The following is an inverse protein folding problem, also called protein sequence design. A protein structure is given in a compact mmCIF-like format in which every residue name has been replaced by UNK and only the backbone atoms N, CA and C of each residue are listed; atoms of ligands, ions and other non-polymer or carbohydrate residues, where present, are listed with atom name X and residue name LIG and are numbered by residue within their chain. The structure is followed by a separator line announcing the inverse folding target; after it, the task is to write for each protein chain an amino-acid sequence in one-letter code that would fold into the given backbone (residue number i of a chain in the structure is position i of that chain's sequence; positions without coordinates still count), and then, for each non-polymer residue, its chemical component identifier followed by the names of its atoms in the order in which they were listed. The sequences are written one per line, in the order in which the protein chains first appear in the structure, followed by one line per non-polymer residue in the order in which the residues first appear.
data_IF_154443070688
#
_entry.id   IF_154443070688
#
_cell.length_a   1.000
_cell.length_b   1.000
_cell.length_c   1.000
_cell.angle_alpha   90.00
_cell.angle_beta   90.00
_cell.angle_gamma   90.00
#
_symmetry.space_group_name_H-M   'P 1'
#
loop_
_entity.id
_entity.type
_entity.pdbx_description
1 polymer ?
#
# COMPACT_ATOMS: atom_id res chain seq x y z
N UNK A 1 2.70 -20.01 -7.14
CA UNK A 1 2.33 -18.98 -6.04
C UNK A 1 0.73 -19.24 -5.48
N UNK A 2 0.00 -19.56 -6.51
CA UNK A 2 -1.49 -20.06 -6.31
C UNK A 2 -2.38 -20.70 -5.10
N UNK A 3 -1.92 -21.58 -4.83
CA UNK A 3 -2.78 -22.17 -4.26
C UNK A 3 -2.38 -22.10 -2.38
N UNK A 4 -1.58 -21.13 -1.90
CA UNK A 4 -1.17 -20.84 -0.45
C UNK A 4 -1.66 -20.06 -0.04
N UNK A 5 -2.12 -18.16 -0.47
CA UNK A 5 -2.84 -17.02 -0.56
C UNK A 5 -4.02 -17.46 -0.45
N UNK A 6 -4.62 -19.03 -1.58
CA UNK A 6 -6.09 -18.93 -2.04
C UNK A 6 -6.79 -19.29 -0.29
N UNK A 7 -5.87 -19.90 0.30
CA UNK A 7 -6.09 -20.43 1.82
C UNK A 7 -6.11 -19.72 3.12
N UNK A 8 -6.06 -18.16 2.58
CA UNK A 8 -5.80 -16.85 3.18
C UNK A 8 -6.92 -15.78 2.79
N UNK A 9 -7.86 -16.94 2.97
CA UNK A 9 -9.31 -16.12 2.60
C UNK A 9 -10.41 -15.96 3.09
N UNK A 10 -11.23 -14.87 3.92
CA UNK A 10 -12.48 -14.85 4.44
C UNK A 10 -13.47 -15.84 4.14
N UNK A 11 -13.58 -16.79 5.10
CA UNK A 11 -14.62 -17.54 5.02
C UNK A 11 -15.98 -17.45 5.86
N UNK A 12 -17.23 -18.36 5.67
CA UNK A 12 -18.38 -18.05 6.81
C UNK A 12 -18.44 -18.39 7.86
N UNK A 13 -16.97 -19.07 8.31
CA UNK A 13 -16.70 -19.79 9.60
C UNK A 13 -15.89 -18.80 10.64
N UNK A 14 -14.57 -17.68 9.39
CA UNK A 14 -13.62 -16.78 10.32
C UNK A 14 -13.32 -16.23 9.26
N UNK A 15 -12.60 -15.28 9.84
CA UNK A 15 -12.08 -14.35 8.72
C UNK A 15 -9.94 -14.30 9.23
N UNK A 16 -8.90 -14.82 8.03
CA UNK A 16 -7.68 -15.12 8.15
C UNK A 16 -7.00 -13.88 7.44
N UNK A 17 -6.33 -12.52 8.20
CA UNK A 17 -5.77 -11.30 7.58
C UNK A 17 -4.58 -11.85 8.26
N UNK A 18 -3.84 -11.99 7.01
CA UNK A 18 -2.20 -12.31 7.06
C UNK A 18 -1.41 -10.97 6.77
N UNK A 19 -0.28 -10.70 7.62
CA UNK A 19 0.67 -9.36 7.18
C UNK A 19 2.19 -10.19 7.04
N UNK A 20 2.71 -9.47 5.26
CA UNK A 20 3.21 -10.43 4.55
C UNK A 20 4.34 -9.04 4.05
N UNK A 21 5.53 -9.97 4.58
CA UNK A 21 6.60 -8.93 4.65
C UNK A 21 7.72 -9.26 3.52
N UNK A 22 7.66 -8.30 2.95
CA UNK A 22 8.30 -8.83 1.07
C UNK A 22 9.72 -7.54 0.77
N UNK A 23 10.86 -8.63 0.83
CA UNK A 23 11.91 -7.82 0.75
C UNK A 23 12.10 -7.49 -0.36
N UNK A 24 12.53 -6.25 -0.84
CA UNK A 24 12.43 -5.24 -2.18
C UNK A 24 14.10 -5.40 -1.74
N UNK A 25 15.14 -6.08 -3.04
CA UNK A 25 16.62 -5.60 -3.05
C UNK A 25 16.37 -4.50 -3.70
N UNK A 26 17.59 -3.34 -3.42
CA UNK A 26 17.83 -1.94 -3.93
C UNK A 26 16.65 -1.11 -4.03
N UNK A 27 15.48 -1.40 -2.96
CA UNK A 27 14.38 -0.64 -3.55
C UNK A 27 13.74 -0.32 -4.65
N UNK A 28 13.96 -1.73 -5.31
CA UNK A 28 13.80 -1.06 -7.00
C UNK A 28 11.86 -2.15 -6.69
N UNK A 29 10.68 -1.79 -6.95
CA UNK A 29 9.52 -2.16 -7.25
C UNK A 29 8.82 -2.76 -8.31
N UNK A 30 10.08 -2.33 -9.23
CA UNK A 30 9.62 -2.58 -10.85
C UNK A 30 9.91 -4.13 -11.00
N UNK A 31 10.85 -5.24 -10.25
CA UNK A 31 11.40 -6.57 -10.21
C UNK A 31 9.89 -7.00 -9.90
N UNK A 32 10.25 -8.44 -11.58
CA UNK A 32 8.64 -9.07 -11.83
C UNK A 32 8.42 -10.00 -9.94
N UNK A 33 9.04 -10.19 -9.33
CA UNK A 33 8.83 -10.64 -7.46
C UNK A 33 8.33 -10.03 -6.76
N UNK A 34 8.35 -8.32 -6.81
CA UNK A 34 7.13 -7.83 -6.08
C UNK A 34 5.89 -7.54 -6.58
N UNK A 35 6.18 -7.34 -8.07
CA UNK A 35 5.08 -7.37 -9.14
C UNK A 35 3.78 -8.07 -9.21
N UNK A 36 4.29 -9.42 -8.81
CA UNK A 36 3.49 -10.71 -9.01
C UNK A 36 2.86 -10.43 -7.42
N UNK A 37 3.59 -9.71 -6.39
CA UNK A 37 2.95 -10.60 -4.65
C UNK A 37 2.11 -9.36 -4.93
N UNK A 38 2.24 -8.17 -5.70
CA UNK A 38 1.29 -6.65 -5.16
C UNK A 38 0.16 -6.88 -5.83
N UNK A 39 0.19 -7.99 -7.16
CA UNK A 39 -1.23 -8.39 -7.75
C UNK A 39 -2.45 -9.14 -6.94
N UNK A 40 -1.60 -9.71 -5.68
CA UNK A 40 -2.39 -10.56 -4.35
C UNK A 40 -2.46 -10.02 -3.43
N UNK A 41 -2.32 -8.59 -3.40
CA UNK A 41 -2.32 -8.11 -2.01
C UNK A 41 -3.72 -7.19 -2.11
N UNK A 42 -4.45 -7.65 -0.84
CA UNK A 42 -5.25 -6.38 -1.13
C UNK A 42 -4.89 -4.82 -0.49
N UNK A 43 -3.76 -4.40 0.04
CA UNK A 43 -3.59 -3.64 1.04
C UNK A 43 -1.97 -3.48 0.67
N UNK A 44 -1.06 -2.92 0.56
CA UNK A 44 0.49 -2.25 0.45
C UNK A 44 0.56 -1.22 1.12
N UNK A 45 1.37 -1.51 2.10
CA UNK A 45 2.22 -0.41 3.10
C UNK A 45 3.83 -0.66 2.56
N UNK A 46 4.25 0.79 1.79
CA UNK A 46 5.56 0.80 1.25
C UNK A 46 6.19 1.69 2.37
N UNK A 47 7.61 1.17 2.82
CA UNK A 47 8.12 1.69 3.68
C UNK A 47 9.79 2.39 3.47
N UNK A 48 9.65 3.67 3.46
CA UNK A 48 10.74 4.67 2.92
C UNK A 48 11.75 4.96 3.69
N UNK A 49 13.04 4.75 3.12
CA UNK A 49 14.40 4.80 4.10
C UNK A 49 14.95 6.26 3.99
N UNK A 50 14.05 7.37 3.05
CA UNK A 50 13.63 8.82 2.75
C UNK A 50 13.12 9.18 4.44
N UNK A 51 12.20 8.27 4.72
CA UNK A 51 11.33 8.92 5.89
C UNK A 51 12.13 8.37 7.13
N UNK A 52 12.88 7.11 6.99
CA UNK A 52 13.46 6.89 8.26
C UNK A 52 15.03 7.34 8.70
N UNK A 53 15.65 8.03 7.62
CA UNK A 53 16.38 9.29 8.09
C UNK A 53 16.17 10.45 8.35
N UNK A 54 15.18 10.96 8.23
CA UNK A 54 13.92 12.11 8.96
C UNK A 54 14.00 11.67 10.51
N UNK A 55 14.02 10.60 11.19
CA UNK A 55 13.61 10.72 12.30
C UNK A 55 11.88 10.18 12.35
N UNK A 56 11.22 9.94 11.36
CA UNK A 56 9.58 9.70 11.37
C UNK A 56 9.56 7.78 11.47
N UNK A 57 9.02 7.71 12.41
CA UNK A 57 8.08 6.43 12.56
C UNK A 57 7.31 6.39 13.09
N UNK A 58 6.32 5.27 12.13
CA UNK A 58 6.52 4.51 11.31
C UNK A 58 7.05 4.76 9.77
N UNK A 59 7.71 4.58 9.06
CA UNK A 59 8.36 4.46 8.11
C UNK A 59 7.34 4.87 7.12
N UNK A 60 6.07 5.04 7.02
CA UNK A 60 5.24 4.90 5.74
C UNK A 60 5.09 5.67 4.89
N UNK A 61 4.89 5.21 3.40
CA UNK A 61 4.73 6.39 2.34
C UNK A 61 3.26 6.49 1.95
N UNK A 62 2.91 7.95 2.48
CA UNK A 62 1.46 7.28 1.86
C UNK A 62 0.98 7.60 0.97
N UNK A 63 1.69 8.14 -0.63
CA UNK A 63 1.52 8.48 -1.90
C UNK A 63 1.57 6.89 -2.26
N UNK A 64 2.72 5.77 -2.18
CA UNK A 64 3.06 4.87 -2.69
C UNK A 64 2.44 4.01 -2.06
N UNK A 65 1.86 4.25 -0.86
CA UNK A 65 0.69 3.06 -0.11
C UNK A 65 -0.87 2.85 -0.54
N UNK A 66 -1.53 1.78 -0.66
CA UNK A 66 -2.56 1.32 -1.75
C UNK A 66 -3.06 0.98 -1.13
N UNK A 67 -4.86 0.73 -0.63
CA UNK A 67 -5.83 -0.49 -0.01
C UNK A 67 -6.68 -0.67 -1.40
N UNK A 68 -7.40 -1.68 -1.33
CA UNK A 68 -8.38 -1.89 -2.54
C UNK A 68 -10.00 -1.90 -1.73
N UNK A 69 -9.87 -1.38 -0.21
CA UNK A 69 -10.62 -1.19 0.40
C UNK A 69 -10.87 0.11 0.78
N UNK A 70 -9.92 1.39 0.97
CA UNK A 70 -10.10 2.37 0.78
C UNK A 70 -11.18 3.13 -0.84
N UNK A 71 -12.32 2.39 -0.60
CA UNK A 71 -13.26 2.65 -1.98
C UNK A 71 -14.63 3.56 -1.16
N UNK A 72 -15.20 4.77 -1.27
CA UNK A 72 -16.29 5.62 -0.64
C UNK A 72 -17.31 4.57 -0.15
N UNK A 73 -17.80 3.34 -0.66
CA UNK A 73 -18.67 2.85 -0.66
C UNK A 73 -18.54 1.45 0.81
N UNK A 74 -17.03 1.70 0.94
CA UNK A 74 -17.11 1.06 2.50
C UNK A 74 -16.25 1.68 3.67
N UNK A 75 -15.29 2.81 3.36
CA UNK A 75 -15.05 3.75 4.64
C UNK A 75 -15.71 4.73 4.70
N UNK A 76 -16.37 5.24 3.70
CA UNK A 76 -17.23 6.35 4.30
C UNK A 76 -16.72 7.31 3.53
N UNK A 77 -17.84 8.77 2.99
CA UNK A 77 -17.21 10.00 2.41
C UNK A 77 -16.29 10.68 3.03
N UNK A 78 -16.72 11.27 4.16
CA UNK A 78 -15.32 11.79 5.16
C UNK A 78 -14.02 11.49 4.99
N UNK A 79 -13.76 10.02 5.21
CA UNK A 79 -12.47 9.26 5.18
C UNK A 79 -11.97 9.07 4.48
N UNK A 80 -12.78 8.91 2.81
CA UNK A 80 -12.16 8.83 1.59
C UNK A 80 -11.95 10.43 1.07
N UNK A 81 -12.85 11.31 1.64
CA UNK A 81 -12.42 12.61 0.89
C UNK A 81 -11.17 13.10 1.65
N UNK A 82 -11.09 12.92 3.20
CA UNK A 82 -9.69 13.61 4.02
C UNK A 82 -8.68 12.77 3.33
N UNK A 83 -8.61 11.37 2.63
CA UNK A 83 -7.34 10.66 2.23
C UNK A 83 -7.32 11.50 0.80
N UNK A 84 -7.98 11.61 0.24
CA UNK A 84 -7.91 12.76 -1.18
C UNK A 84 -7.18 13.71 -0.91
N UNK A 85 -7.68 14.29 -0.34
CA UNK A 85 -7.31 15.66 0.40
C UNK A 85 -5.86 15.68 0.89
N UNK A 86 -5.38 14.61 1.71
CA UNK A 86 -4.08 14.53 1.60
C UNK A 86 -3.15 13.75 0.84
N UNK A 87 -3.34 13.32 -0.32
CA UNK A 87 -2.56 13.33 -1.57
C UNK A 87 -2.20 14.14 -2.00
N UNK A 88 -3.88 15.25 -2.41
CA UNK A 88 -3.72 16.34 -3.19
C UNK A 88 -2.32 17.68 -2.62
N UNK A 89 -2.75 17.67 -0.92
CA UNK A 89 -1.56 18.72 -0.49
C UNK A 89 -0.16 17.98 -0.51
N UNK A 90 -0.09 16.58 -0.17
CA UNK A 90 1.92 16.05 -0.10
C UNK A 90 2.47 15.95 -1.55
N UNK A 91 0.97 15.44 -2.56
CA UNK A 91 2.05 15.56 -3.90
C UNK A 91 2.76 16.50 -4.13
N UNK A 92 3.89 16.07 -4.64
CA UNK A 92 5.28 17.06 -5.17
C UNK A 92 4.70 17.47 -6.23
N UNK A 93 4.44 18.96 -6.94
CA UNK A 93 3.85 19.05 -8.23
C UNK A 93 5.63 18.57 -8.99
N UNK A 94 4.54 17.73 -9.91
CA UNK A 94 5.90 16.90 -11.13
C UNK A 94 6.16 18.46 -11.59
N UNK A 95 7.65 18.80 -11.48
CA UNK A 95 8.43 19.66 -12.15
C UNK A 95 8.21 19.58 -14.09
N UNK A 96 7.14 20.18 -14.05
CA UNK A 96 6.70 20.27 -15.60
C UNK A 96 7.90 21.12 -16.19
N UNK A 97 8.69 20.28 -17.13
CA UNK A 97 9.81 20.87 -17.82
C UNK A 97 9.09 20.94 -19.05
N UNK A 98 9.21 22.61 -19.22
CA UNK A 98 8.80 23.07 -20.57
C UNK A 98 9.39 22.29 -21.77
#
# INVERSE_FOLDING_TARGET
MSSLQERIASTNKGSITSIQVVYVPADDLTDPAPATTFAHLDATTVLSRGLASKGIYPTVDPLDSTSTMLQHRIVGKDHYEKRVYNISVNKPERNCTC
#
